data_IF_287166309963
#
_entry.id   IF_287166309963
#
_cell.length_a   1.000
_cell.length_b   1.000
_cell.length_c   1.000
_cell.angle_alpha   90.00
_cell.angle_beta   90.00
_cell.angle_gamma   90.00
#
_symmetry.space_group_name_H-M   'P 1'
#
loop_
_entity.id
_entity.type
_entity.pdbx_description
1 polymer ?
#
# COMPACT_ATOMS: atom_id res chain seq x y z
N UNK A 1 47.00 -7.25 41.23
CA UNK A 1 46.22 -6.40 41.22
C UNK A 1 46.15 -5.87 40.03
N UNK A 2 45.77 -6.36 39.23
CA UNK A 2 45.55 -6.26 36.89
C UNK A 2 44.10 -5.39 37.23
N UNK A 3 44.41 -4.18 36.94
CA UNK A 3 43.17 -3.39 36.71
C UNK A 3 42.70 -3.88 34.87
N UNK A 4 41.64 -4.60 34.97
CA UNK A 4 41.03 -4.46 33.85
C UNK A 4 40.22 -3.04 33.57
N UNK A 5 40.71 -2.60 32.43
CA UNK A 5 40.23 -1.35 31.39
C UNK A 5 38.95 -1.70 30.33
N UNK A 6 37.88 -1.59 30.16
CA UNK A 6 37.15 -2.32 29.58
C UNK A 6 37.01 -0.91 29.01
N UNK A 7 37.62 -1.43 27.29
CA UNK A 7 37.59 -0.41 25.91
C UNK A 7 36.16 -0.45 25.50
N UNK A 8 34.98 0.49 25.81
CA UNK A 8 34.33 0.83 25.48
C UNK A 8 34.47 1.35 23.89
N UNK A 9 34.35 0.23 22.89
CA UNK A 9 33.67 0.67 21.68
C UNK A 9 33.16 1.76 21.42
N UNK A 10 32.60 2.15 21.09
CA UNK A 10 32.24 3.54 20.61
C UNK A 10 31.90 3.32 18.78
N UNK A 11 31.29 2.03 17.77
CA UNK A 11 31.31 2.66 16.68
C UNK A 11 30.44 3.43 16.19
N UNK A 12 30.69 4.79 15.81
CA UNK A 12 30.55 5.75 15.56
C UNK A 12 29.69 5.28 13.86
N UNK A 13 28.74 4.81 14.00
CA UNK A 13 28.02 4.76 12.60
C UNK A 13 27.90 5.81 11.92
N UNK A 14 28.24 6.09 11.35
CA UNK A 14 27.96 7.05 10.19
C UNK A 14 27.08 6.84 9.30
N UNK A 15 25.59 7.09 9.95
CA UNK A 15 24.72 6.35 8.96
C UNK A 15 24.73 7.64 7.58
N UNK A 16 25.18 7.25 6.35
CA UNK A 16 24.62 7.97 5.17
C UNK A 16 23.84 8.59 4.58
N UNK A 17 22.99 9.27 5.20
CA UNK A 17 21.50 9.49 4.16
C UNK A 17 21.85 9.85 2.83
N UNK A 18 22.19 8.75 1.70
CA UNK A 18 22.36 8.99 0.79
C UNK A 18 20.74 8.59 0.04
N UNK A 19 19.58 9.56 0.31
CA UNK A 19 18.70 8.39 -0.43
C UNK A 19 17.37 9.54 -0.23
N UNK A 20 16.84 10.15 0.55
CA UNK A 20 15.54 10.97 0.61
C UNK A 20 16.04 12.50 -0.18
N UNK A 21 17.06 12.82 -0.79
CA UNK A 21 17.58 13.76 -1.42
C UNK A 21 16.46 14.03 -3.10
N UNK A 22 15.98 14.88 -2.64
CA UNK A 22 15.00 15.86 -3.52
C UNK A 22 15.84 15.97 -5.08
N UNK A 23 15.26 14.62 -6.25
CA UNK A 23 14.86 15.19 -7.33
C UNK A 23 13.18 16.43 -7.88
N UNK A 24 13.86 17.50 -8.10
CA UNK A 24 12.70 18.03 -8.65
C UNK A 24 11.81 17.84 -9.57
N UNK A 25 10.93 17.28 -9.68
CA UNK A 25 9.81 17.73 -10.39
C UNK A 25 9.27 18.86 -10.20
N UNK A 26 8.69 19.60 -11.24
CA UNK A 26 7.63 21.08 -11.49
C UNK A 26 6.60 20.23 -11.88
N UNK A 27 5.86 20.40 -10.34
CA UNK A 27 4.01 20.24 -10.96
C UNK A 27 3.66 19.72 -9.63
N UNK A 28 2.63 20.83 -9.01
CA UNK A 28 2.21 20.70 -7.84
C UNK A 28 3.02 20.91 -6.72
N UNK A 29 2.28 21.91 -5.33
CA UNK A 29 3.31 22.13 -4.71
C UNK A 29 3.50 21.12 -3.26
N UNK A 30 4.41 20.24 -3.14
CA UNK A 30 4.55 19.61 -2.21
C UNK A 30 5.59 20.24 -1.04
N UNK A 31 4.80 20.40 -0.16
CA UNK A 31 5.29 20.91 1.13
C UNK A 31 6.14 19.68 1.63
N UNK A 32 7.61 19.61 1.55
CA UNK A 32 8.11 18.67 1.92
C UNK A 32 8.82 18.35 3.13
N UNK A 33 8.38 17.43 3.82
CA UNK A 33 9.03 17.01 5.21
C UNK A 33 10.35 17.50 4.88
N UNK A 34 11.32 18.54 6.32
CA UNK A 34 12.16 18.43 6.23
C UNK A 34 13.13 17.20 6.98
N UNK A 35 13.91 17.15 5.58
CA UNK A 35 14.88 15.86 6.69
C UNK A 35 15.86 16.65 7.48
N UNK A 36 16.48 16.28 8.06
CA UNK A 36 17.57 16.55 9.10
C UNK A 36 18.27 15.57 9.12
N UNK A 37 19.54 16.16 9.26
CA UNK A 37 21.20 15.42 9.92
C UNK A 37 21.05 14.26 10.83
N UNK A 38 21.02 12.89 10.56
CA UNK A 38 21.30 11.73 11.72
C UNK A 38 22.01 12.16 12.62
N UNK A 39 23.52 12.63 12.26
CA UNK A 39 24.27 12.88 13.07
C UNK A 39 24.16 13.75 14.10
N UNK A 40 23.34 14.62 14.41
CA UNK A 40 22.62 15.24 15.52
C UNK A 40 21.69 14.80 16.08
N UNK A 41 20.85 13.67 15.78
CA UNK A 41 19.65 13.05 15.77
C UNK A 41 19.71 12.78 17.62
N UNK A 42 18.62 12.90 18.55
CA UNK A 42 18.03 12.33 19.83
C UNK A 42 18.06 10.98 19.17
N UNK A 43 18.62 9.66 20.12
CA UNK A 43 18.47 8.41 20.12
C UNK A 43 17.86 7.65 21.25
N UNK A 44 16.45 6.91 20.77
CA UNK A 44 15.66 6.58 21.93
C UNK A 44 16.36 4.71 21.44
N UNK A 45 16.74 4.28 22.53
CA UNK A 45 16.76 2.44 22.85
C UNK A 45 15.29 2.41 23.44
N UNK A 46 14.57 1.32 22.78
CA UNK A 46 12.92 0.73 23.60
C UNK A 46 13.78 -0.88 24.10
N UNK A 47 13.25 -1.17 25.19
CA UNK A 47 13.26 -2.29 25.48
C UNK A 47 11.68 -2.42 26.79
N UNK A 48 11.68 -3.67 27.07
CA UNK A 48 10.15 -3.67 27.78
C UNK A 48 10.44 -3.13 29.22
N UNK A 49 11.23 -2.82 29.73
CA UNK A 49 11.60 -2.27 31.05
C UNK A 49 11.08 -0.36 30.56
N UNK A 50 11.17 0.14 29.12
CA UNK A 50 11.30 1.54 29.38
C UNK A 50 12.12 1.90 28.43
N UNK A 51 12.20 3.07 28.23
CA UNK A 51 12.74 3.95 26.73
C UNK A 51 14.07 4.80 27.48
N UNK A 52 15.10 4.31 26.69
CA UNK A 52 16.49 5.34 27.18
C UNK A 52 17.10 6.02 26.16
N UNK A 53 17.13 7.36 26.17
CA UNK A 53 17.38 8.39 25.62
C UNK A 53 18.84 8.24 25.56
N UNK A 54 19.47 8.63 24.73
CA UNK A 54 21.06 9.21 24.34
C UNK A 54 21.09 10.79 23.88
N UNK A 55 21.22 11.76 24.75
CA UNK A 55 21.23 12.84 24.10
C UNK A 55 22.10 13.37 22.65
N UNK A 56 21.07 13.87 22.44
CA UNK A 56 21.23 14.51 20.71
C UNK A 56 20.92 16.11 20.36
N UNK A 57 20.68 16.67 19.19
CA UNK A 57 20.00 18.17 19.51
C UNK A 57 19.01 18.55 19.09
N UNK A 58 18.29 17.53 19.61
CA UNK A 58 16.93 17.56 19.55
C UNK A 58 15.69 16.95 20.91
N UNK A 59 15.14 18.21 21.50
CA UNK A 59 14.43 17.83 22.77
C UNK A 59 12.97 18.06 22.72
N UNK A 60 12.33 18.05 21.70
CA UNK A 60 11.23 18.04 21.68
C UNK A 60 10.37 16.47 21.65
N UNK A 61 10.27 15.84 22.96
CA UNK A 61 10.27 15.14 23.13
C UNK A 61 9.55 14.65 24.76
N UNK A 62 8.63 13.89 24.97
CA UNK A 62 8.67 13.23 26.51
C UNK A 62 8.42 11.87 26.50
N UNK A 63 8.95 10.91 27.65
CA UNK A 63 9.09 9.36 27.67
C UNK A 63 8.48 9.23 28.73
N UNK A 64 6.92 8.19 28.54
CA UNK A 64 6.69 8.10 29.64
C UNK A 64 6.87 6.01 29.46
N UNK A 65 7.20 5.43 30.23
CA UNK A 65 7.17 4.09 30.23
C UNK A 65 7.92 3.63 28.96
N UNK A 66 6.91 3.18 28.01
CA UNK A 66 7.35 2.60 27.04
C UNK A 66 6.42 3.03 25.75
N UNK A 67 6.36 4.65 25.85
CA UNK A 67 5.63 4.94 25.21
C UNK A 67 6.48 6.59 24.58
N UNK A 68 6.96 6.28 23.77
CA UNK A 68 7.53 7.90 23.07
C UNK A 68 6.62 9.05 22.30
N UNK A 69 6.52 10.65 22.98
CA UNK A 69 5.60 10.97 22.33
C UNK A 69 6.85 11.87 21.67
N UNK A 70 6.71 12.74 20.68
CA UNK A 70 7.68 13.48 20.01
C UNK A 70 7.05 14.98 19.49
N UNK A 71 6.78 16.01 19.86
CA UNK A 71 6.45 17.25 20.01
C UNK A 71 6.95 18.22 19.63
N UNK A 72 8.15 18.31 18.81
CA UNK A 72 9.24 18.88 18.44
C UNK A 72 9.82 18.82 17.09
N UNK A 73 9.80 19.88 15.79
CA UNK A 73 11.13 19.40 15.00
C UNK A 73 12.45 18.68 15.16
N UNK A 74 12.45 17.91 14.30
CA UNK A 74 14.12 17.31 14.95
C UNK A 74 13.75 16.20 14.11
N UNK A 75 15.42 15.33 14.05
CA UNK A 75 15.69 14.56 13.89
C UNK A 75 15.96 13.13 15.03
N UNK A 76 15.14 12.17 15.07
CA UNK A 76 14.91 11.33 15.93
C UNK A 76 15.32 9.83 15.67
N UNK A 77 16.26 9.03 16.37
CA UNK A 77 16.56 7.56 15.60
C UNK A 77 16.07 6.62 16.88
N UNK A 78 15.16 5.57 16.52
CA UNK A 78 14.88 4.55 17.33
C UNK A 78 15.55 3.14 16.61
N UNK A 79 15.81 2.41 17.88
CA UNK A 79 16.49 1.28 17.92
C UNK A 79 15.73 0.01 19.34
N UNK A 80 16.03 -1.00 19.07
CA UNK A 80 15.87 -1.68 20.14
C UNK A 80 14.78 -2.91 20.12
N UNK A 81 14.30 -3.47 21.00
CA UNK A 81 12.79 -4.19 21.45
C UNK A 81 12.58 -4.09 22.47
N UNK A 82 10.74 -3.77 22.02
CA UNK A 82 10.08 -3.57 23.27
C UNK A 82 8.43 -4.65 22.63
N UNK A 83 8.05 -5.19 23.51
CA UNK A 83 6.85 -6.19 23.44
C UNK A 83 5.67 -5.66 23.83
N UNK A 84 5.69 -4.16 24.28
CA UNK A 84 4.87 -3.09 24.38
C UNK A 84 4.95 -2.05 24.51
N UNK A 85 4.51 -1.18 23.50
CA UNK A 85 5.18 0.24 23.34
C UNK A 85 4.54 1.19 22.02
N UNK A 86 4.38 2.23 21.76
CA UNK A 86 4.09 3.25 21.10
C UNK A 86 5.04 4.41 20.53
N UNK A 87 5.12 4.85 19.47
CA UNK A 87 5.89 6.53 19.34
C UNK A 87 4.77 7.14 18.48
N UNK A 88 4.58 8.02 19.23
CA UNK A 88 3.83 9.12 19.44
C UNK A 88 3.95 10.35 18.36
N UNK A 89 3.35 10.92 17.42
CA UNK A 89 4.23 12.26 17.13
C UNK A 89 2.85 12.96 17.02
N UNK A 90 2.83 14.09 18.32
CA UNK A 90 1.64 14.68 18.47
C UNK A 90 0.85 15.54 17.15
N UNK A 91 -0.31 15.62 17.20
CA UNK A 91 -1.05 16.87 16.74
C UNK A 91 -0.04 18.05 16.19
N UNK A 92 -0.16 18.29 14.99
CA UNK A 92 0.65 19.92 14.52
C UNK A 92 1.76 19.40 14.24
N UNK A 93 2.91 18.41 14.83
CA UNK A 93 4.13 18.22 14.84
C UNK A 93 4.45 18.66 13.61
N UNK A 94 5.79 19.33 12.75
CA UNK A 94 6.00 19.36 11.77
C UNK A 94 7.22 19.58 11.67
N UNK A 95 8.16 19.07 10.56
CA UNK A 95 9.88 18.69 9.90
C UNK A 95 10.17 17.66 10.97
N UNK A 96 8.89 16.50 11.69
CA UNK A 96 10.20 15.12 11.94
C UNK A 96 10.31 14.49 10.99
N UNK A 97 12.08 14.28 11.39
CA UNK A 97 12.20 12.89 10.87
C UNK A 97 12.51 11.51 11.88
N UNK A 98 11.95 10.67 11.66
CA UNK A 98 11.63 9.42 12.25
C UNK A 98 12.60 8.10 11.61
N UNK A 99 13.77 8.02 12.28
CA UNK A 99 14.76 6.96 11.52
C UNK A 99 14.52 5.31 12.65
N UNK A 100 13.88 4.63 11.93
CA UNK A 100 14.25 2.70 12.36
C UNK A 100 15.37 2.61 12.26
N UNK A 101 16.03 2.09 13.17
CA UNK A 101 17.34 1.29 13.12
C UNK A 101 17.25 0.18 14.13
N UNK A 102 17.24 -0.52 13.37
CA UNK A 102 17.23 -2.04 14.36
C UNK A 102 15.62 -2.19 15.26
N UNK A 103 15.07 -1.89 14.53
CA UNK A 103 13.57 -1.27 15.91
C UNK A 103 12.72 -2.54 15.94
N UNK A 104 12.46 -3.40 16.72
CA UNK A 104 11.40 -4.31 16.77
C UNK A 104 10.33 -4.25 17.64
N UNK A 105 9.32 -3.44 17.15
CA UNK A 105 8.15 -3.06 18.36
C UNK A 105 6.96 -3.21 18.18
N UNK A 106 6.54 -3.98 19.05
CA UNK A 106 5.28 -4.62 19.07
C UNK A 106 4.37 -3.49 19.69
N UNK A 107 2.96 -3.07 19.90
CA UNK A 107 1.87 -2.28 20.38
C UNK A 107 0.61 -3.47 21.17
N UNK A 108 0.37 -3.73 22.14
CA UNK A 108 -0.90 -4.76 22.80
C UNK A 108 -2.17 -4.01 22.40
N UNK A 109 -2.10 -2.80 22.30
CA UNK A 109 -3.83 -2.24 22.22
C UNK A 109 -3.86 -1.03 21.12
N UNK A 110 -2.77 -0.44 20.80
CA UNK A 110 -2.88 0.89 20.20
C UNK A 110 -1.81 0.79 19.04
N UNK A 111 -1.68 1.82 18.02
CA UNK A 111 -0.90 1.49 16.97
C UNK A 111 1.32 2.08 17.66
N UNK A 112 1.60 0.99 16.80
CA UNK A 112 3.38 0.90 17.19
C UNK A 112 3.70 2.58 16.70
N UNK A 113 2.87 3.19 15.95
CA UNK A 113 3.35 4.20 15.17
C UNK A 113 2.04 5.31 15.10
N UNK A 114 2.24 6.43 15.35
CA UNK A 114 0.85 6.91 15.53
C UNK A 114 1.12 8.77 15.04
N UNK A 115 0.98 8.74 13.84
CA UNK A 115 1.04 10.51 13.17
C UNK A 115 -0.09 10.76 13.61
N UNK A 116 -0.33 11.95 14.78
CA UNK A 116 -1.29 12.90 14.91
C UNK A 116 -2.05 13.35 13.87
N UNK A 117 -2.99 14.28 13.82
CA UNK A 117 -3.75 15.21 13.04
C UNK A 117 -2.55 16.46 12.46
N UNK A 118 -2.16 16.90 10.94
CA UNK A 118 -1.92 17.55 10.30
C UNK A 118 -0.08 17.96 11.31
N UNK A 119 0.04 16.58 11.11
CA UNK A 119 1.66 16.66 10.94
C UNK A 119 2.61 16.03 10.14
N UNK A 120 3.83 16.24 9.81
CA UNK A 120 4.71 16.30 8.45
C UNK A 120 5.48 15.67 9.35
N UNK A 121 5.68 13.74 8.87
CA UNK A 121 7.07 13.14 8.81
C UNK A 121 7.76 12.27 8.10
N UNK A 122 8.81 12.49 8.15
CA UNK A 122 9.33 11.41 7.35
C UNK A 122 9.81 10.49 8.22
N UNK A 123 9.65 9.15 7.64
CA UNK A 123 9.84 7.43 8.83
C UNK A 123 10.39 7.10 8.10
N UNK A 124 12.07 6.78 8.10
CA UNK A 124 13.35 6.62 7.51
C UNK A 124 13.66 5.17 8.08
N UNK A 125 13.45 3.97 7.08
CA UNK A 125 13.68 2.52 7.34
C UNK A 125 15.64 3.10 7.84
N UNK A 126 16.80 3.38 8.64
CA UNK A 126 17.95 3.39 7.67
C UNK A 126 18.61 2.04 7.21
N UNK A 127 19.54 2.73 6.41
CA UNK A 127 20.06 1.89 5.55
C UNK A 127 21.01 0.79 5.59
N UNK A 128 20.50 -0.48 5.30
CA UNK A 128 20.85 -1.69 5.92
C UNK A 128 20.43 -2.18 7.19
N UNK A 129 19.62 -1.43 7.85
CA UNK A 129 18.85 -2.22 8.86
C UNK A 129 17.76 -2.92 8.57
N UNK A 130 17.22 -3.51 9.73
CA UNK A 130 15.93 -4.41 9.31
C UNK A 130 15.18 -3.72 10.58
N UNK A 131 14.08 -3.60 10.35
CA UNK A 131 12.75 -3.18 11.52
C UNK A 131 11.55 -3.63 11.63
N UNK A 132 10.87 -4.02 12.15
CA UNK A 132 9.33 -4.93 12.41
C UNK A 132 8.86 -3.70 13.58
N UNK A 133 7.13 -3.46 12.93
CA UNK A 133 6.22 -3.38 13.94
C UNK A 133 5.19 -4.07 13.58
N UNK A 134 4.57 -4.70 14.89
CA UNK A 134 3.49 -5.41 14.96
C UNK A 134 2.87 -4.70 15.97
N UNK A 135 1.34 -4.63 15.53
CA UNK A 135 0.56 -4.64 16.60
C UNK A 135 -0.64 -6.18 17.43
N UNK A 136 -1.40 -6.01 18.00
CA UNK A 136 -2.07 -7.28 18.45
C UNK A 136 -3.59 -7.21 18.06
N UNK A 137 -4.44 -7.70 18.13
CA UNK A 137 -5.71 -8.34 17.51
C UNK A 137 -6.32 -7.46 18.61
N UNK A 138 -6.32 -6.57 19.49
CA UNK A 138 -6.95 -5.83 20.49
C UNK A 138 -6.45 -4.51 19.84
N UNK A 139 -5.92 -3.81 18.75
CA UNK A 139 -5.71 -2.57 17.90
C UNK A 139 -6.91 -2.73 17.14
N UNK A 140 -8.10 -2.98 17.43
CA UNK A 140 -8.76 -2.73 16.28
C UNK A 140 -10.24 -2.36 17.26
N UNK A 141 -11.12 -1.34 17.04
CA UNK A 141 -12.21 -0.84 18.29
C UNK A 141 -13.65 -2.03 17.72
N UNK A 142 -13.72 -2.51 16.22
CA UNK A 142 -14.74 -2.98 16.02
C UNK A 142 -14.84 -4.68 17.11
N UNK A 143 -14.14 -4.94 16.84
CA UNK A 143 -13.39 -6.54 17.62
C UNK A 143 -13.59 -5.98 19.06
N UNK A 144 -13.04 -5.11 19.21
CA UNK A 144 -12.74 -4.44 21.05
C UNK A 144 -12.83 -3.46 21.05
N UNK A 145 -14.47 -3.02 21.35
CA UNK A 145 -14.86 -1.66 21.53
C UNK A 145 -14.59 -0.92 22.98
N UNK A 146 -14.60 -1.83 23.87
CA UNK A 146 -13.95 -0.95 25.00
C UNK A 146 -12.23 -0.55 25.17
N UNK A 147 -11.41 -1.19 23.98
CA UNK A 147 -10.48 -0.72 24.10
C UNK A 147 -10.08 0.97 23.27
N UNK A 148 -10.71 1.96 23.90
CA UNK A 148 -10.49 3.31 23.26
C UNK A 148 -9.42 3.75 23.06
N UNK A 149 -8.04 3.39 23.24
CA UNK A 149 -6.86 3.36 22.54
C UNK A 149 -6.96 2.75 20.86
N UNK A 150 -7.00 1.88 20.74
CA UNK A 150 -7.68 0.93 19.68
C UNK A 150 -7.37 2.46 17.94
N UNK A 151 -6.15 2.04 17.81
CA UNK A 151 -6.31 3.05 16.47
C UNK A 151 -6.62 2.52 14.87
N UNK A 152 -6.56 1.12 14.97
CA UNK A 152 -7.10 0.23 13.98
C UNK A 152 -5.96 0.20 13.08
N UNK A 153 -4.76 0.32 13.41
CA UNK A 153 -3.45 0.44 12.02
C UNK A 153 -2.23 0.13 13.28
N UNK A 154 -1.30 -0.41 12.49
CA UNK A 154 0.09 -0.54 12.75
C UNK A 154 0.92 0.58 12.80
N UNK A 155 1.17 1.07 11.70
CA UNK A 155 1.22 2.92 11.77
C UNK A 155 -0.21 3.72 10.93
N UNK A 156 -0.62 4.49 11.97
CA UNK A 156 -1.87 5.93 11.59
C UNK A 156 -1.43 6.80 11.51
N UNK A 157 -1.78 7.20 10.53
CA UNK A 157 -1.58 8.82 10.37
C UNK A 157 -2.87 9.24 10.37
N UNK A 158 -3.14 10.72 11.26
CA UNK A 158 -4.60 10.92 11.45
C UNK A 158 -4.93 12.52 10.28
N UNK A 159 -6.17 12.88 10.56
CA UNK A 159 -6.62 13.58 9.45
C UNK A 159 -5.35 15.06 9.31
N UNK A 160 -5.03 15.26 7.75
CA UNK A 160 -4.35 16.35 7.25
C UNK A 160 -2.82 15.85 7.75
N UNK A 161 -2.41 14.53 8.07
CA UNK A 161 -1.29 14.08 8.16
C UNK A 161 -0.31 14.07 6.54
N UNK A 162 0.81 14.33 6.76
CA UNK A 162 1.76 14.30 5.16
C UNK A 162 2.92 13.36 5.83
N UNK A 163 2.69 12.09 5.33
CA UNK A 163 3.61 10.88 5.64
C UNK A 163 4.58 10.57 4.91
N UNK A 164 5.99 10.64 4.87
CA UNK A 164 6.50 9.67 4.03
C UNK A 164 7.82 8.78 4.35
N UNK A 165 6.98 7.29 4.13
CA UNK A 165 8.08 6.17 4.10
C UNK A 165 9.42 5.62 3.20
N UNK A 166 10.71 5.88 4.05
CA UNK A 166 11.68 5.74 3.07
C UNK A 166 12.66 5.17 3.78
N UNK A 167 13.71 5.14 3.12
CA UNK A 167 15.40 4.57 3.16
C UNK A 167 15.60 3.32 2.73
N UNK A 168 16.96 2.83 2.79
CA UNK A 168 17.20 2.25 2.21
C UNK A 168 17.49 0.59 2.76
N UNK A 169 16.78 0.51 4.18
CA UNK A 169 16.76 -0.53 5.04
C UNK A 169 15.31 -1.33 4.92
N UNK A 170 15.00 -2.30 5.52
CA UNK A 170 13.61 -2.93 5.62
C UNK A 170 12.66 -2.70 6.42
N UNK A 171 11.76 -2.74 6.18
CA UNK A 171 10.55 -2.51 7.13
C UNK A 171 9.54 -3.45 7.06
N UNK A 172 9.46 -4.45 8.28
CA UNK A 172 8.01 -5.59 8.12
C UNK A 172 7.37 -4.92 8.85
N UNK A 173 6.22 -5.28 8.67
CA UNK A 173 4.67 -4.52 9.91
C UNK A 173 3.86 -5.73 9.31
N UNK A 174 3.42 -5.95 10.84
CA UNK A 174 2.56 -7.21 10.79
C UNK A 174 1.34 -6.52 11.60
N UNK A 175 0.46 -6.48 10.45
CA UNK A 175 -0.91 -5.97 11.33
C UNK A 175 -2.03 -7.24 11.94
N UNK A 176 -2.56 -6.93 12.91
CA UNK A 176 -2.71 -8.15 13.57
C UNK A 176 -4.17 -7.38 13.87
N UNK A 177 -4.22 -6.74 14.34
CA UNK A 177 -5.32 -5.55 14.60
C UNK A 177 -6.19 -5.72 13.35
N UNK A 178 -5.86 -4.89 12.94
CA UNK A 178 -6.72 -4.19 11.42
C UNK A 178 -5.77 -3.47 10.02
N UNK A 179 -5.83 -2.80 9.87
CA UNK A 179 -4.56 -2.66 9.02
C UNK A 179 -3.24 -2.38 9.22
N UNK A 180 -2.53 -2.27 7.44
CA UNK A 180 -0.91 -2.33 8.29
C UNK A 180 -0.60 -0.80 8.47
N UNK A 181 -0.89 -0.06 7.32
CA UNK A 181 -1.00 1.44 7.20
C UNK A 181 -2.44 2.09 6.71
N UNK A 182 -2.66 3.00 7.60
CA UNK A 182 -3.68 3.47 7.41
C UNK A 182 -3.09 5.56 8.01
N UNK A 183 -4.10 6.14 6.41
CA UNK A 183 -3.77 7.63 6.48
C UNK A 183 -5.16 8.14 6.65
N UNK A 184 -4.79 9.10 7.11
CA UNK A 184 -6.49 9.88 7.41
C UNK A 184 -6.58 10.79 6.32
N UNK A 185 -8.01 11.39 6.05
CA UNK A 185 -8.36 12.43 5.36
C UNK A 185 -8.13 13.87 5.26
N UNK A 186 -8.17 14.27 4.18
CA UNK A 186 -8.12 15.82 4.21
C UNK A 186 -9.14 16.34 4.51
N UNK A 187 -8.98 17.32 5.06
CA UNK A 187 -10.09 18.60 5.80
C UNK A 187 -9.26 19.73 5.57
N UNK A 188 -10.43 20.84 5.39
CA UNK A 188 -10.18 22.34 5.31
C UNK A 188 -9.16 22.83 6.43
N UNK A 189 -9.41 22.27 7.55
CA UNK A 189 -9.15 23.03 8.94
C UNK A 189 -8.08 22.20 8.99
N UNK A 190 -7.59 21.21 8.77
CA UNK A 190 -6.56 20.18 9.36
C UNK A 190 -5.26 19.59 7.95
N UNK A 191 -5.66 20.19 6.76
CA UNK A 191 -4.78 20.44 6.09
C UNK A 191 -5.11 19.09 4.94
N UNK A 192 -4.15 19.03 4.28
CA UNK A 192 -4.06 18.03 3.15
C UNK A 192 -3.53 17.17 3.69
N UNK A 193 -4.24 15.64 3.45
CA UNK A 193 -3.16 14.53 3.88
C UNK A 193 -2.85 13.27 2.96
N UNK A 194 -1.38 12.92 2.80
CA UNK A 194 -1.10 12.35 1.59
C UNK A 194 -0.30 10.92 2.85
N UNK A 195 0.28 9.63 2.48
CA UNK A 195 1.14 9.04 2.23
C UNK A 195 1.68 8.92 0.77
N UNK A 196 3.14 8.98 1.14
CA UNK A 196 4.23 8.68 0.19
C UNK A 196 5.19 7.19 0.51
N UNK A 197 5.55 6.36 -0.04
CA UNK A 197 6.08 5.30 0.04
C UNK A 197 7.31 5.36 -1.01
N UNK A 198 8.70 5.01 -0.55
CA UNK A 198 9.80 5.93 -1.79
C UNK A 198 11.03 4.83 -1.09
N UNK A 199 11.68 4.34 -2.12
CA UNK A 199 12.96 3.73 -1.90
C UNK A 199 13.16 3.02 -0.22
N UNK A 200 12.38 2.46 -0.34
CA UNK A 200 12.17 1.45 0.93
C UNK A 200 11.56 0.01 0.21
N UNK A 201 12.54 -1.57 1.54
CA UNK A 201 12.17 -2.23 1.27
C UNK A 201 11.27 -3.07 2.49
N UNK A 202 9.61 -2.95 1.59
CA UNK A 202 8.72 -2.96 2.43
C UNK A 202 7.54 -4.23 2.28
N UNK A 203 7.33 -5.05 3.77
CA UNK A 203 6.49 -6.38 3.83
C UNK A 203 5.32 -5.71 4.63
N UNK A 204 4.75 -6.22 3.99
CA UNK A 204 3.24 -6.07 4.72
C UNK A 204 2.63 -7.20 5.25
N UNK A 205 1.67 -7.75 6.21
CA UNK A 205 0.84 -8.79 6.49
C UNK A 205 -0.11 -8.31 7.17
N UNK A 206 -1.05 -9.30 6.53
CA UNK A 206 -2.64 -7.99 7.14
C UNK A 206 -3.41 -9.29 7.47
N UNK A 207 -3.62 -10.03 7.68
CA UNK A 207 -4.92 -11.29 7.87
C UNK A 207 -6.10 -10.92 8.49
N UNK A 208 -6.38 -9.09 8.72
CA UNK A 208 -7.25 -8.80 9.21
C UNK A 208 -8.55 -8.06 7.95
N UNK A 209 -7.67 -7.13 7.25
CA UNK A 209 -8.23 -6.18 6.75
C UNK A 209 -7.16 -5.56 5.28
N UNK A 210 -6.64 -4.64 5.17
CA UNK A 210 -6.40 -3.82 3.97
C UNK A 210 -4.68 -3.73 4.39
N UNK A 211 -3.64 -4.04 3.47
CA UNK A 211 -2.21 -3.80 4.03
C UNK A 211 -2.26 -2.21 4.03
N UNK A 212 -2.47 -1.54 3.04
CA UNK A 212 -2.33 -0.50 3.13
C UNK A 212 -3.66 0.39 2.74
N UNK A 213 -4.32 1.48 3.38
CA UNK A 213 -5.72 2.53 3.47
C UNK A 213 -5.58 3.60 3.07
N UNK A 214 -5.74 4.33 2.48
CA UNK A 214 -5.06 5.96 2.69
C UNK A 214 -6.91 6.82 2.00
N UNK A 215 -7.34 7.57 2.34
CA UNK A 215 -8.73 8.07 2.72
C UNK A 215 -8.31 9.28 1.56
N UNK A 216 -7.65 9.71 1.24
CA UNK A 216 -7.20 11.23 -0.10
C UNK A 216 -6.01 10.97 -0.85
N UNK A 217 -4.75 10.98 -0.77
CA UNK A 217 -3.43 11.02 -1.66
C UNK A 217 -2.84 9.54 -1.06
N UNK A 218 -2.42 8.66 -2.11
CA UNK A 218 -1.27 7.81 -1.96
C UNK A 218 -0.61 7.30 -3.24
N UNK A 219 0.81 7.72 -3.17
CA UNK A 219 2.52 7.44 -4.05
C UNK A 219 2.84 6.90 -3.63
N UNK A 220 2.86 5.50 -4.18
CA UNK A 220 3.76 4.82 -4.40
C UNK A 220 4.98 4.40 -5.81
N UNK A 221 5.92 5.78 -5.28
CA UNK A 221 7.13 6.31 -5.85
C UNK A 221 8.08 5.32 -6.41
N UNK A 222 8.53 4.40 -5.82
CA UNK A 222 9.80 3.55 -5.93
C UNK A 222 9.62 2.45 -4.36
N UNK A 223 10.72 1.47 -4.70
CA UNK A 223 10.77 0.14 -3.99
C UNK A 223 10.42 -0.80 -4.15
N UNK A 224 10.70 -1.88 -3.18
CA UNK A 224 10.34 -2.91 -3.19
C UNK A 224 8.85 -3.61 -2.14
N UNK A 225 8.03 -3.82 -2.64
CA UNK A 225 6.81 -3.95 -1.64
C UNK A 225 6.17 -5.53 -1.68
N UNK A 226 6.36 -6.21 -1.17
CA UNK A 226 5.58 -7.57 -1.24
C UNK A 226 4.43 -7.69 0.14
N UNK A 227 3.48 -7.49 -0.18
CA UNK A 227 1.99 -7.47 0.27
C UNK A 227 1.06 -9.17 0.41
N UNK A 228 0.72 -9.18 1.18
CA UNK A 228 -0.69 -10.13 1.59
C UNK A 228 -1.29 -9.22 3.09
N UNK A 229 -2.88 -9.33 2.25
CA UNK A 229 -4.08 -8.63 2.97
C UNK A 229 -4.99 -9.69 2.97
N UNK A 230 -6.14 -9.03 3.88
CA UNK A 230 -7.35 -9.93 4.16
C UNK A 230 -8.22 -9.60 3.03
N UNK A 231 -8.26 -8.26 2.74
CA UNK A 231 -8.95 -7.37 2.12
C UNK A 231 -7.95 -6.51 1.12
N UNK A 232 -8.04 -5.54 0.75
CA UNK A 232 -7.45 -4.29 -0.44
C UNK A 232 -6.05 -4.63 0.36
N UNK A 233 -5.10 -4.89 -0.93
CA UNK A 233 -3.76 -4.66 -1.04
C UNK A 233 -3.03 -3.26 -0.76
N UNK A 234 -3.77 -2.38 -1.27
CA UNK A 234 -3.42 -0.96 -1.81
C UNK A 234 -4.93 -0.48 -2.07
N UNK A 235 -5.02 0.53 -0.98
CA UNK A 235 -6.80 1.42 -1.25
C UNK A 235 -6.40 2.61 -0.94
N UNK A 236 -6.77 3.52 -1.53
CA UNK A 236 -7.00 5.20 -1.32
C UNK A 236 -8.37 5.12 -1.90
N UNK A 237 -9.03 5.92 -0.69
CA UNK A 237 -10.36 6.69 -1.11
C UNK A 237 -10.93 7.69 -2.74
N UNK A 238 -9.42 8.24 -2.73
CA UNK A 238 -9.55 9.31 -3.99
C UNK A 238 -8.54 8.83 -5.07
N UNK A 239 -7.11 9.09 -4.49
CA UNK A 239 -5.90 9.38 -5.77
C UNK A 239 -5.00 8.08 -5.59
N UNK A 240 -4.74 7.24 -5.79
CA UNK A 240 -3.65 6.31 -6.15
C UNK A 240 -2.51 6.57 -7.26
N UNK A 241 -1.36 6.93 -7.04
CA UNK A 241 -0.35 7.27 -8.11
C UNK A 241 1.11 5.84 -7.35
N UNK A 242 1.32 5.38 -8.97
CA UNK A 242 2.26 4.53 -9.24
C UNK A 242 3.49 5.10 -9.75
N UNK A 243 4.19 5.03 -9.04
CA UNK A 243 5.54 5.34 -10.40
C UNK A 243 5.77 6.73 -10.43
N UNK A 244 6.89 6.53 -11.49
CA UNK A 244 6.55 8.21 -11.99
C UNK A 244 7.03 8.60 -13.49
N UNK A 245 6.65 9.64 -14.01
CA UNK A 245 6.94 9.75 -15.24
C UNK A 245 8.98 9.25 -15.73
N UNK A 246 9.25 8.40 -16.45
CA UNK A 246 10.35 8.22 -16.78
C UNK A 246 11.65 7.87 -15.50
N UNK A 247 10.77 7.44 -14.74
CA UNK A 247 11.61 6.13 -13.44
C UNK A 247 10.84 4.72 -13.78
N UNK A 248 12.02 3.99 -12.99
CA UNK A 248 11.73 2.61 -13.20
C UNK A 248 10.23 2.21 -12.27
N UNK A 249 10.32 3.31 -11.28
CA UNK A 249 9.10 2.63 -10.73
C UNK A 249 9.29 1.64 -9.29
N UNK A 250 8.36 1.40 -8.64
CA UNK A 250 8.16 0.58 -7.68
C UNK A 250 7.97 -1.01 -8.36
N UNK A 251 8.87 -1.77 -7.78
CA UNK A 251 8.35 -3.10 -7.73
C UNK A 251 7.26 -3.74 -6.71
N UNK A 252 6.07 -4.13 -7.07
CA UNK A 252 4.89 -4.49 -5.98
C UNK A 252 4.83 -6.20 -6.52
N UNK A 253 4.75 -7.11 -5.20
CA UNK A 253 4.12 -8.46 -5.62
C UNK A 253 2.88 -8.68 -4.23
N UNK A 254 1.96 -8.77 -4.90
CA UNK A 254 1.00 -8.93 -4.28
C UNK A 254 0.37 -10.37 -4.35
N UNK A 255 0.34 -11.25 -2.86
CA UNK A 255 0.42 -12.24 -2.90
C UNK A 255 -0.20 -13.02 -2.76
N UNK A 256 -1.42 -12.38 -2.00
CA UNK A 256 -2.82 -12.67 -1.21
C UNK A 256 -3.54 -11.63 -1.19
N UNK A 257 -5.09 -11.30 -1.52
CA UNK A 257 -5.66 -9.83 -1.46
C UNK A 257 -7.34 -10.81 -1.74
N UNK A 258 -8.16 -9.85 -0.86
CA UNK A 258 -9.22 -10.04 -1.81
C UNK A 258 -9.42 -9.24 -3.20
N UNK A 259 -8.85 -7.81 -2.95
CA UNK A 259 -8.97 -6.91 -4.28
C UNK A 259 -7.39 -6.19 -4.21
N UNK A 260 -7.07 -6.20 -5.05
CA UNK A 260 -5.48 -5.81 -5.32
C UNK A 260 -5.11 -4.55 -5.38
N UNK A 261 -5.11 -3.97 -5.86
CA UNK A 261 -5.26 -1.90 -6.07
C UNK A 261 -6.20 -0.79 -6.15
N UNK A 262 -7.12 -0.51 -5.16
CA UNK A 262 -8.22 0.12 -5.45
C UNK A 262 -7.98 1.71 -5.29
N UNK A 263 -9.05 2.56 -5.89
CA UNK A 263 -8.97 3.75 -6.08
C UNK A 263 -9.49 4.62 -6.92
N UNK A 264 -10.67 5.83 -6.37
CA UNK A 264 -11.48 6.44 -7.36
C UNK A 264 -10.57 7.08 -8.57
N UNK A 265 -9.64 7.43 -8.46
CA UNK A 265 -8.57 7.50 -9.63
C UNK A 265 -6.86 7.03 -9.87
N UNK A 266 -7.09 5.90 -10.57
CA UNK A 266 -5.49 5.14 -10.25
C UNK A 266 -5.00 5.36 -11.38
N UNK A 267 -3.55 5.87 -11.24
CA UNK A 267 -2.88 6.22 -11.67
C UNK A 267 -1.31 5.08 -11.98
N UNK A 268 -1.40 4.67 -13.09
CA UNK A 268 0.11 3.54 -13.17
C UNK A 268 0.95 4.39 -14.22
N UNK A 269 2.03 4.73 -13.68
CA UNK A 269 3.45 5.37 -14.48
C UNK A 269 4.78 4.85 -14.95
N UNK A 270 4.60 3.98 -14.06
CA UNK A 270 6.01 2.97 -14.21
C UNK A 270 5.69 1.81 -13.29
N UNK A 271 6.84 0.62 -12.95
CA UNK A 271 6.38 -0.35 -11.95
C UNK A 271 6.75 -1.69 -12.35
N UNK A 272 6.90 -2.52 -11.75
CA UNK A 272 6.93 -4.04 -12.32
C UNK A 272 6.06 -4.28 -10.76
N UNK A 273 4.76 -4.52 -11.28
CA UNK A 273 3.61 -4.73 -10.47
C UNK A 273 2.92 -6.48 -10.74
N UNK A 274 3.17 -7.20 -10.12
CA UNK A 274 2.42 -8.59 -9.65
C UNK A 274 1.66 -8.67 -8.63
N UNK A 275 0.49 -9.31 -9.26
CA UNK A 275 -0.89 -8.97 -8.36
C UNK A 275 -1.67 -10.95 -8.25
N UNK A 276 -2.02 -11.49 -7.23
CA UNK A 276 -3.43 -12.58 -6.95
C UNK A 276 -3.96 -12.14 -6.24
N UNK A 277 -5.24 -11.62 -6.89
CA UNK A 277 -6.31 -11.65 -5.64
C UNK A 277 -7.35 -12.75 -6.13
N UNK A 278 -8.38 -12.63 -5.44
CA UNK A 278 -9.58 -13.50 -5.18
C UNK A 278 -10.75 -13.02 -6.01
N UNK A 279 -11.15 -11.51 -5.88
CA UNK A 279 -11.82 -10.49 -6.72
C UNK A 279 -11.07 -9.47 -7.48
N UNK A 280 -11.04 -8.36 -7.58
CA UNK A 280 -10.36 -7.68 -8.76
C UNK A 280 -8.96 -7.34 -8.56
N UNK A 281 -8.19 -7.28 -9.63
CA UNK A 281 -6.61 -7.32 -9.53
C UNK A 281 -6.34 -5.54 -9.36
N UNK A 282 -7.06 -4.71 -10.37
CA UNK A 282 -7.23 -3.22 -10.22
C UNK A 282 -8.72 -2.32 -10.20
N UNK A 283 -8.98 -2.22 -9.48
CA UNK A 283 -10.83 -1.60 -8.99
C UNK A 283 -10.25 0.36 -9.02
N UNK A 284 -11.20 0.81 -10.33
CA UNK A 284 -11.26 2.10 -10.42
C UNK A 284 -12.58 2.62 -9.38
N UNK A 285 -12.73 2.00 -8.27
CA UNK A 285 -13.97 2.58 -7.64
C UNK A 285 -14.18 3.35 -6.26
N UNK A 286 -15.14 3.70 -5.52
CA UNK A 286 -15.28 3.99 -4.47
C UNK A 286 -16.79 4.52 -3.95
N UNK A 287 -17.74 3.35 -3.27
CA UNK A 287 -18.96 3.26 -3.38
C UNK A 287 -19.47 4.08 -2.18
N UNK A 288 -18.96 4.95 -1.74
CA UNK A 288 -18.82 6.51 -1.25
C UNK A 288 -19.26 7.73 -1.67
N UNK A 289 -18.60 7.50 -3.15
CA UNK A 289 -18.28 8.85 -4.06
C UNK A 289 -19.58 8.70 -4.70
N UNK A 290 -20.53 9.46 -4.60
CA UNK A 290 -21.46 9.60 -5.89
C UNK A 290 -21.61 10.37 -6.30
N UNK A 291 -21.47 10.57 -7.58
CA UNK A 291 -21.18 11.56 -9.19
C UNK A 291 -19.50 11.85 -9.56
N UNK A 292 -18.85 10.77 -8.54
CA UNK A 292 -17.36 11.30 -8.97
C UNK A 292 -16.91 10.84 -10.65
N UNK A 293 -16.04 11.16 -10.98
CA UNK A 293 -15.77 10.81 -12.24
C UNK A 293 -14.32 9.56 -12.43
N UNK A 294 -14.58 8.46 -11.68
CA UNK A 294 -13.74 6.88 -11.83
C UNK A 294 -12.95 7.17 -12.65
N UNK A 295 -11.65 6.49 -12.60
CA UNK A 295 -10.66 6.66 -13.88
C UNK A 295 -9.45 5.84 -13.89
N UNK A 296 -9.05 4.86 -14.29
CA UNK A 296 -8.28 4.00 -14.12
C UNK A 296 -7.22 4.10 -15.39
N UNK A 297 -5.89 4.85 -15.35
CA UNK A 297 -5.13 5.23 -16.28
C UNK A 297 -3.73 4.74 -16.38
N UNK A 298 -3.07 3.38 -17.18
CA UNK A 298 -1.81 2.94 -17.07
C UNK A 298 -1.09 3.71 -18.60
N UNK A 299 -0.32 4.36 -18.17
CA UNK A 299 0.98 4.88 -19.16
C UNK A 299 1.78 4.23 -19.01
N UNK A 300 2.36 3.27 -18.23
CA UNK A 300 4.31 2.80 -18.79
C UNK A 300 3.98 1.44 -17.49
N UNK A 301 4.80 1.31 -17.03
CA UNK A 301 5.17 -0.04 -15.88
C UNK A 301 5.01 -1.58 -16.46
N UNK A 302 4.97 -2.56 -15.85
CA UNK A 302 5.05 -4.40 -16.51
C UNK A 302 4.05 -4.45 -15.30
N UNK A 303 2.28 -5.08 -15.85
CA UNK A 303 1.54 -5.27 -14.83
C UNK A 303 1.48 -6.49 -15.34
N UNK A 304 1.57 -7.91 -14.04
CA UNK A 304 0.68 -9.22 -14.49
C UNK A 304 -0.35 -9.29 -13.34
N UNK A 305 -1.21 -9.76 -13.84
CA UNK A 305 -2.55 -9.69 -12.90
C UNK A 305 -3.48 -10.77 -13.11
N UNK A 306 -3.83 -11.38 -11.79
CA UNK A 306 -4.16 -12.73 -11.79
C UNK A 306 -5.76 -12.62 -10.82
N UNK A 307 -6.80 -12.91 -11.29
CA UNK A 307 -8.26 -12.80 -10.32
C UNK A 307 -8.79 -14.07 -10.74
N UNK A 308 -9.22 -14.90 -9.19
CA UNK A 308 -9.30 -16.11 -9.21
C UNK A 308 -10.92 -15.79 -9.49
N UNK A 309 -11.46 -14.59 -9.16
CA UNK A 309 -13.29 -14.72 -8.43
C UNK A 309 -13.57 -13.44 -9.55
N UNK A 310 -12.95 -12.44 -9.34
CA UNK A 310 -13.19 -11.40 -9.87
C UNK A 310 -12.58 -10.68 -11.49
N UNK A 311 -12.71 -9.45 -11.52
CA UNK A 311 -12.72 -8.55 -13.08
C UNK A 311 -10.60 -9.00 -13.16
N UNK A 312 -9.99 -8.52 -13.80
CA UNK A 312 -8.50 -8.16 -14.12
C UNK A 312 -8.43 -6.52 -14.05
N UNK A 313 -9.25 -5.94 -14.65
CA UNK A 313 -9.28 -4.52 -13.91
C UNK A 313 -10.52 -3.89 -14.32
N UNK A 314 -10.74 -3.52 -13.66
CA UNK A 314 -12.52 -2.80 -13.21
C UNK A 314 -12.41 -1.32 -12.96
N UNK A 315 -13.15 -0.56 -13.52
CA UNK A 315 -13.64 0.66 -14.14
C UNK A 315 -15.19 1.31 -13.27
N UNK A 316 -15.44 2.26 -12.35
CA UNK A 316 -16.52 2.56 -12.40
C UNK A 316 -16.58 3.84 -13.58
N UNK A 317 -15.88 4.24 -13.83
CA UNK A 317 -15.66 5.03 -15.26
C UNK A 317 -14.46 4.71 -16.32
N UNK A 318 -13.60 5.68 -16.95
CA UNK A 318 -13.12 5.19 -17.92
C UNK A 318 -12.02 4.47 -17.64
N UNK A 319 -11.52 3.40 -18.46
CA UNK A 319 -10.07 2.74 -18.81
C UNK A 319 -9.48 3.10 -19.61
N UNK A 320 -8.21 3.58 -19.36
CA UNK A 320 -7.49 3.93 -20.27
C UNK A 320 -5.53 3.39 -20.32
N UNK A 321 -5.27 2.73 -21.72
CA UNK A 321 -4.19 2.12 -21.45
C UNK A 321 -3.25 2.89 -22.77
N UNK A 322 -2.53 3.67 -22.23
CA UNK A 322 -1.86 4.31 -23.44
C UNK A 322 -0.15 3.78 -23.08
N UNK A 323 0.25 3.57 -22.30
CA UNK A 323 1.88 2.77 -22.18
C UNK A 323 1.68 1.20 -21.55
N UNK A 324 3.51 0.92 -21.56
CA UNK A 324 3.63 -0.32 -20.88
C UNK A 324 3.40 -1.72 -21.49
N UNK A 325 3.20 -2.75 -20.73
CA UNK A 325 2.72 -3.84 -20.56
C UNK A 325 2.05 -4.63 -20.04
N UNK A 326 0.81 -5.23 -20.13
CA UNK A 326 -0.27 -5.21 -19.45
C UNK A 326 -0.38 -7.13 -19.81
N UNK A 327 -0.41 -7.84 -18.81
CA UNK A 327 -0.87 -9.12 -18.87
C UNK A 327 -1.43 -9.70 -18.14
N UNK A 328 -3.18 -9.75 -18.21
CA UNK A 328 -4.06 -10.00 -17.09
C UNK A 328 -4.96 -11.08 -17.24
N UNK A 329 -5.63 -11.62 -16.33
CA UNK A 329 -5.77 -13.44 -16.64
C UNK A 329 -7.32 -13.16 -15.27
N UNK A 330 -8.11 -13.07 -15.95
CA UNK A 330 -9.69 -13.45 -14.65
C UNK A 330 -9.43 -15.20 -14.74
N UNK A 331 -10.40 -16.00 -13.57
CA UNK A 331 -11.54 -17.24 -14.43
C UNK A 331 -12.51 -16.86 -15.06
N UNK A 332 -12.83 -17.99 -15.60
CA UNK A 332 -14.18 -18.01 -16.38
C UNK A 332 -15.46 -18.71 -15.65
N UNK A 333 -15.64 -17.36 -15.08
CA UNK A 333 -17.18 -16.73 -14.97
C UNK A 333 -17.88 -16.22 -15.32
N UNK A 334 -19.60 -15.71 -14.81
CA UNK A 334 -20.34 -15.79 -16.02
C UNK A 334 -20.62 -13.98 -15.80
N UNK A 335 -19.77 -13.25 -15.33
CA UNK A 335 -19.42 -12.04 -15.21
C UNK A 335 -18.14 -11.28 -14.81
N UNK A 336 -17.22 -12.54 -14.65
CA UNK A 336 -15.47 -11.51 -14.70
C UNK A 336 -14.81 -11.40 -16.19
N UNK A 337 -14.51 -10.07 -16.00
CA UNK A 337 -14.13 -9.96 -17.99
C UNK A 337 -12.59 -9.19 -17.00
N UNK A 338 -11.74 -9.91 -17.91
CA UNK A 338 -9.96 -9.22 -18.01
C UNK A 338 -10.01 -7.91 -17.98
N UNK A 339 -10.92 -7.26 -19.16
CA UNK A 339 -11.05 -5.62 -18.59
C UNK A 339 -12.06 -5.10 -18.72
N UNK A 340 -13.05 -4.92 -17.54
CA UNK A 340 -14.13 -4.03 -17.59
C UNK A 340 -13.94 -2.51 -17.51
N UNK A 341 -15.27 -1.82 -17.77
CA UNK A 341 -15.57 -0.36 -17.60
C UNK A 341 -17.04 0.12 -17.61
N UNK A 342 -17.57 0.99 -16.94
CA UNK A 342 -19.21 1.54 -16.83
C UNK A 342 -18.66 2.32 -18.23
N UNK A 343 -17.51 2.91 -18.38
CA UNK A 343 -17.05 4.05 -19.35
C UNK A 343 -16.54 3.54 -20.41
N UNK A 344 -15.35 3.97 -20.81
CA UNK A 344 -14.70 3.76 -22.44
C UNK A 344 -13.54 3.01 -21.79
N UNK A 345 -13.23 1.32 -22.47
CA UNK A 345 -11.76 1.06 -22.30
C UNK A 345 -10.75 1.35 -23.73
N UNK A 346 -10.48 2.43 -23.73
CA UNK A 346 -8.80 2.58 -24.64
C UNK A 346 -7.60 1.88 -24.73
N UNK A 347 -7.12 0.87 -25.29
CA UNK A 347 -6.06 1.32 -25.63
C UNK A 347 -5.12 2.01 -26.69
N UNK A 348 -4.77 2.79 -26.77
CA UNK A 348 -3.42 3.68 -27.38
C UNK A 348 -2.38 3.49 -27.67
N UNK A 349 -1.62 2.52 -26.50
CA UNK A 349 0.13 2.35 -26.51
C UNK A 349 0.16 1.28 -25.67
N UNK A 350 1.18 0.67 -25.79
CA UNK A 350 2.06 -0.35 -25.00
C UNK A 350 1.71 -1.54 -25.54
N UNK A 351 1.46 -2.69 -24.79
CA UNK A 351 1.39 -4.18 -25.43
C UNK A 351 0.38 -5.01 -24.49
N UNK A 352 -1.00 -5.35 -24.63
CA UNK A 352 -2.19 -5.86 -23.83
C UNK A 352 -2.30 -7.54 -24.12
N UNK A 353 -2.02 -8.09 -23.41
CA UNK A 353 -2.70 -9.44 -23.53
C UNK A 353 -3.56 -9.73 -22.13
N UNK A 354 -5.10 -9.80 -22.42
CA UNK A 354 -6.15 -10.17 -21.54
C UNK A 354 -6.93 -11.20 -21.94
N UNK A 355 -7.01 -11.92 -20.85
CA UNK A 355 -7.24 -13.47 -20.99
C UNK A 355 -8.51 -13.86 -19.95
N UNK A 356 -9.41 -14.64 -20.07
CA UNK A 356 -10.76 -15.08 -19.19
C UNK A 356 -11.67 -14.61 -19.44
N UNK A 357 -12.62 -14.33 -18.38
CA UNK A 357 -13.65 -14.06 -18.53
C UNK A 357 -15.04 -14.94 -19.09
N UNK A 358 -16.15 -14.60 -19.28
CA UNK A 358 -17.36 -14.90 -20.23
C UNK A 358 -17.22 -14.86 -21.52
N UNK A 359 -17.42 -15.55 -22.44
CA UNK A 359 -17.83 -14.80 -23.80
C UNK A 359 -19.33 -14.19 -23.64
N UNK A 360 -19.55 -13.37 -23.60
CA UNK A 360 -21.11 -12.59 -24.10
C UNK A 360 -21.06 -11.01 -23.57
N UNK A 361 -20.30 -10.96 -22.33
CA UNK A 361 -20.65 -9.15 -21.64
C UNK A 361 -19.74 -8.44 -23.10
N UNK A 362 -19.99 -7.49 -23.91
CA UNK A 362 -19.64 -6.69 -24.78
C UNK A 362 -18.52 -5.86 -24.39
N UNK A 363 -16.94 -5.90 -24.37
CA UNK A 363 -16.02 -4.91 -24.05
C UNK A 363 -15.86 -4.24 -24.90
N UNK A 364 -16.35 -2.73 -24.56
CA UNK A 364 -16.56 -1.56 -25.05
C UNK A 364 -15.17 -0.82 -25.35
N UNK A 365 -14.41 -1.80 -26.33
CA UNK A 365 -12.77 -1.58 -26.16
C UNK A 365 -12.72 -1.69 -27.58
N UNK A 366 -12.13 0.04 -27.84
CA UNK A 366 -11.47 0.45 -28.68
C UNK A 366 -9.82 0.25 -28.68
N UNK A 367 -8.67 -0.63 -29.93
CA UNK A 367 -7.61 -0.87 -29.42
C UNK A 367 -7.14 -0.20 -30.93
N UNK A 368 -5.87 0.79 -30.91
CA UNK A 368 -4.92 1.60 -31.73
C UNK A 368 -3.95 0.51 -31.95
N UNK A 369 -3.90 -0.40 -30.67
CA UNK A 369 -2.06 -0.87 -31.13
C UNK A 369 -1.94 -2.18 -30.66
N UNK A 370 -1.71 -3.10 -30.76
CA UNK A 370 -1.40 -4.43 -30.52
C UNK A 370 -2.28 -4.65 -29.02
N UNK A 371 -3.94 -5.23 -29.32
CA UNK A 371 -4.11 -5.82 -27.86
C UNK A 371 -5.04 -7.22 -28.31
N UNK A 372 -4.38 -7.99 -27.71
CA UNK A 372 -5.04 -9.23 -27.79
C UNK A 372 -5.61 -9.74 -26.48
N UNK A 373 -7.04 -10.01 -26.85
CA UNK A 373 -8.12 -10.90 -25.57
C UNK A 373 -7.99 -12.05 -26.33
N UNK A 374 -8.49 -13.40 -25.12
CA UNK A 374 -8.63 -14.26 -24.72
C UNK A 374 -10.05 -14.96 -23.83
N UNK A 375 -11.14 -14.73 -24.75
CA UNK A 375 -12.34 -15.06 -23.73
C UNK A 375 -12.69 -16.57 -23.88
N UNK A 376 -13.30 -16.96 -23.33
CA UNK A 376 -13.90 -18.28 -23.10
C UNK A 376 -14.74 -18.46 -24.84
N UNK A 377 -14.84 -19.41 -25.42
CA UNK A 377 -15.59 -19.54 -26.28
C UNK A 377 -16.54 -20.66 -26.17
N UNK A 378 -17.27 -19.92 -25.17
CA UNK A 378 -18.30 -21.70 -24.76
C UNK A 378 -19.82 -20.81 -24.87
N UNK A 379 -20.02 -20.67 -26.28
CA UNK A 379 -21.89 -19.79 -27.16
C UNK A 379 -22.22 -19.54 -28.03
N UNK A 380 -22.73 -20.20 -28.60
CA UNK A 380 -23.08 -19.77 -29.95
C UNK A 380 -23.78 -18.26 -30.17
N UNK A 381 -22.88 -18.01 -31.02
CA UNK A 381 -23.74 -16.10 -31.52
C UNK A 381 -23.20 -15.93 -32.52
N UNK A 382 -23.22 -16.13 -33.90
CA UNK A 382 -21.96 -15.70 -34.78
C UNK A 382 -21.71 -13.62 -34.82
N UNK A 383 -20.70 -13.60 -34.68
CA UNK A 383 -20.21 -12.24 -35.18
C UNK A 383 -18.86 -12.67 -36.21
N UNK A 384 -18.45 -12.56 -37.02
CA UNK A 384 -17.57 -12.94 -38.29
C UNK A 384 -16.37 -11.88 -37.87
N UNK A 385 -15.35 -11.80 -37.30
CA UNK A 385 -14.52 -10.84 -37.24
C UNK A 385 -13.78 -11.28 -38.59
N UNK A 386 -13.42 -9.61 -39.35
CA UNK A 386 -12.81 -9.64 -40.50
C UNK A 386 -11.38 -9.83 -40.39
N UNK A 387 -10.80 -10.56 -41.41
CA UNK A 387 -9.48 -10.70 -41.80
C UNK A 387 -8.55 -10.87 -40.83
N UNK A 388 -8.43 -11.85 -39.73
CA UNK A 388 -7.53 -12.53 -39.91
C UNK A 388 -6.05 -13.01 -40.88
N UNK A 389 -4.79 -12.17 -40.36
CA UNK A 389 -3.62 -12.75 -40.46
C UNK A 389 -3.34 -14.03 -39.98
N UNK A 390 -2.58 -15.14 -41.16
CA UNK A 390 -2.27 -16.65 -40.85
C UNK A 390 -1.02 -16.78 -40.40
N UNK A 391 -0.93 -17.25 -38.94
CA UNK A 391 0.22 -17.89 -38.60
C UNK A 391 0.95 -18.77 -39.31
N UNK A 392 2.53 -19.11 -39.42
CA UNK A 392 2.79 -20.33 -39.94
C UNK A 392 3.19 -20.80 -38.51
N UNK A 393 2.66 -22.20 -38.41
CA UNK A 393 3.57 -23.42 -37.82
C UNK A 393 2.79 -23.91 -36.61
N UNK A 394 2.44 -25.01 -36.30
CA UNK A 394 2.25 -26.03 -35.71
C UNK A 394 3.49 -26.07 -34.72
N UNK A 395 3.76 -26.37 -33.36
CA UNK A 395 4.51 -27.18 -32.47
C UNK A 395 4.05 -27.54 -31.65
N UNK A 396 3.52 -28.99 -31.51
CA UNK A 396 2.66 -29.56 -30.01
C UNK A 396 3.66 -28.98 -28.97
N UNK A 397 3.82 -28.93 -27.87
CA UNK A 397 3.76 -28.55 -26.51
C UNK A 397 3.55 -27.82 -25.08
N UNK A 398 2.03 -29.22 -25.00
CA UNK A 398 1.39 -28.35 -23.81
C UNK A 398 1.98 -27.80 -22.66
N UNK A 399 1.93 -26.44 -22.30
CA UNK A 399 1.98 -26.64 -21.18
C UNK A 399 0.66 -25.95 -20.74
N UNK A 400 -0.20 -26.96 -20.08
CA UNK A 400 -1.10 -27.06 -19.61
C UNK A 400 -0.86 -25.43 -17.79
N UNK A 401 -2.01 -24.24 -18.25
CA UNK A 401 -2.48 -23.54 -17.53
C UNK A 401 -2.37 -23.93 -16.06
N UNK A 402 -2.26 -23.30 -14.90
CA UNK A 402 -2.19 -23.53 -13.38
C UNK A 402 -3.28 -24.00 -13.01
N UNK A 403 -3.43 -25.14 -12.77
CA UNK A 403 -5.12 -26.07 -12.30
C UNK A 403 -4.61 -25.28 -10.83
N UNK A 404 -5.73 -24.19 -11.09
CA UNK A 404 -6.39 -23.72 -9.35
C UNK A 404 -7.73 -24.34 -9.20
N UNK A 405 -8.37 -25.71 -9.68
CA UNK A 405 -9.41 -26.21 -8.88
C UNK A 405 -9.65 -26.72 -7.51
N UNK A 406 -8.75 -26.20 -6.55
CA UNK A 406 -9.27 -26.35 -5.14
C UNK A 406 -9.92 -25.52 -4.41
N UNK A 407 -10.88 -26.36 -4.72
CA UNK A 407 -12.11 -25.53 -4.29
C UNK A 407 -12.13 -25.40 -2.31
N UNK A 408 -11.78 -24.21 -2.32
CA UNK A 408 -11.74 -23.70 -0.90
C UNK A 408 -12.71 -22.81 -0.98
N UNK A 409 -14.01 -22.86 -0.18
CA UNK A 409 -15.10 -21.58 0.10
C UNK A 409 -14.63 -20.73 0.76
N UNK A 410 -14.57 -19.24 0.19
CA UNK A 410 -13.91 -18.02 1.02
C UNK A 410 -14.36 -18.43 2.46
N UNK A 411 -13.91 -17.64 3.09
CA UNK A 411 -14.04 -17.26 4.51
C UNK A 411 -15.61 -16.19 4.74
N UNK A 412 -16.60 -16.68 5.17
CA UNK A 412 -17.65 -15.33 5.36
C UNK A 412 -17.46 -14.39 6.15
N UNK A 413 -17.23 -13.10 5.77
CA UNK A 413 -18.05 -11.96 5.80
C UNK A 413 -18.08 -11.71 7.39
N UNK A 414 -17.49 -11.66 8.32
CA UNK A 414 -17.84 -11.31 9.74
C UNK A 414 -18.86 -9.95 9.70
N UNK A 415 -19.70 -9.99 9.83
CA UNK A 415 -21.12 -9.19 9.85
C UNK A 415 -21.60 -8.16 9.30
N UNK A 416 -22.76 -8.70 8.74
CA UNK A 416 -23.40 -7.39 7.81
C UNK A 416 -24.85 -8.04 8.92
N UNK A 417 -25.28 -7.74 10.05
CA UNK A 417 -26.46 -7.92 10.67
C UNK A 417 -27.32 -6.92 10.15
N UNK A 418 -28.46 -7.03 9.21
CA UNK A 418 -29.55 -6.37 9.12
C UNK A 418 -30.34 -6.09 10.30
N UNK A 419 -30.66 -4.33 10.25
CA UNK A 419 -31.47 -4.38 11.47
C UNK A 419 -32.74 -4.46 11.37
N UNK A 420 -33.05 -5.49 12.38
CA UNK A 420 -34.36 -6.06 12.54
C UNK A 420 -35.63 -5.12 12.40
N UNK A 421 -36.63 -5.42 12.05
CA UNK A 421 -37.91 -4.47 11.59
C UNK A 421 -38.83 -4.41 12.94
N UNK A 422 -39.11 -3.27 13.49
CA UNK A 422 -39.88 -3.51 14.84
C UNK A 422 -41.16 -4.26 14.28
N UNK A 423 -41.72 -5.02 15.76
CA UNK A 423 -43.03 -5.50 15.47
C UNK A 423 -43.94 -4.24 16.49
N UNK A 424 -44.59 -4.22 16.57
CA UNK A 424 -45.57 -3.84 16.83
C UNK A 424 -46.22 -4.46 17.78
N UNK A 425 -46.27 -4.55 18.84
CA UNK A 425 -47.69 -4.76 19.83
C UNK A 425 -47.49 -4.18 21.30
#
# INVERSE_FOLDING_TARGET
MKKLVSILCAAALALSLAACGAESHSGGGDAKAAVYSLESATTFTFSDSGITAQDGSYTGYEIDGTTLTIDGAGAYVVTGTCADGSIQIKKGTTGVTLALNGLALTSADTAPILCGKSTEVVIVAADGSTNSLTDTAENNDDSYPDNTEAENAVIKCKDGAQVTLCGGGALTINANGKNGIKSGASTTEEGEASLTIRKLTLTINAPVNDAINAQQLLNVESGTLTISAADDAIHSDLVLNIGGDGTDGPTIAITECYEGIEAAELNVLSGNIDILSSDDCLNAANSDLSGYAFSMNISGGVITACSSSGDGFDSNGDLTISGGTVAVWTANAADNQPLDADGAITVSGGTVLAAGGSAGMGMNLTAEQPCVTFGSTGGMGGGRPGNGGQFPGDRDGGQQAPDFSGGGQPPERPGSQQPGTPQNS
#
